data_IF_877654834193
#
_entry.id   IF_877654834193
#
_cell.length_a   1.000
_cell.length_b   1.000
_cell.length_c   1.000
_cell.angle_alpha   90.00
_cell.angle_beta   90.00
_cell.angle_gamma   90.00
#
_symmetry.space_group_name_H-M   'P 1'
#
loop_
_entity.id
_entity.type
_entity.pdbx_description
1 polymer ?
#
# COMPACT_ATOMS: atom_id res chain seq x y z
N UNK A 1 -3.17 -23.35 -7.47
CA UNK A 1 -1.84 -22.40 -6.51
C UNK A 1 -2.46 -21.68 -5.24
N UNK A 2 -2.54 -22.05 -3.93
CA UNK A 2 -3.46 -21.29 -3.03
C UNK A 2 -2.67 -20.34 -3.29
N UNK A 3 -3.25 -18.78 -3.61
CA UNK A 3 -2.12 -17.62 -3.40
C UNK A 3 -2.74 -17.26 -1.76
N UNK A 4 -1.40 -17.12 -1.21
CA UNK A 4 -1.66 -16.86 0.08
C UNK A 4 -2.45 -15.87 0.35
N UNK A 5 -3.52 -15.43 1.32
CA UNK A 5 -3.98 -14.94 1.27
C UNK A 5 -3.53 -13.26 2.07
N UNK A 6 -3.20 -12.01 1.07
CA UNK A 6 -2.71 -10.99 1.57
C UNK A 6 -2.70 -10.49 3.32
N UNK A 7 -4.21 -11.22 3.98
CA UNK A 7 -4.59 -11.04 5.43
C UNK A 7 -3.46 -11.60 6.03
N UNK A 8 -2.52 -12.77 5.80
CA UNK A 8 -1.65 -13.22 6.45
C UNK A 8 -0.33 -12.24 6.57
N UNK A 9 -0.12 -11.45 5.67
CA UNK A 9 0.92 -10.64 5.54
C UNK A 9 1.06 -9.03 6.59
N UNK A 10 2.20 -8.85 7.40
CA UNK A 10 2.11 -7.98 7.73
C UNK A 10 3.02 -6.89 6.76
N UNK A 11 3.43 -7.60 5.85
CA UNK A 11 4.25 -6.52 4.53
C UNK A 11 3.86 -6.95 3.36
N UNK A 12 3.49 -5.82 2.48
CA UNK A 12 2.83 -6.25 1.23
C UNK A 12 3.37 -5.56 0.35
N UNK A 13 3.17 -5.99 -1.21
CA UNK A 13 4.05 -5.54 -2.39
C UNK A 13 3.16 -4.38 -2.60
N UNK A 14 3.63 -3.12 -3.96
CA UNK A 14 2.61 -2.48 -3.97
C UNK A 14 1.66 -2.52 -4.75
N UNK A 15 1.50 -3.91 -5.56
CA UNK A 15 0.59 -4.43 -6.33
C UNK A 15 -0.67 -5.28 -5.83
N UNK A 16 -0.03 -5.77 -4.63
CA UNK A 16 -1.06 -6.21 -2.96
C UNK A 16 -1.47 -5.12 -2.46
N UNK A 17 -0.85 -4.15 -2.51
CA UNK A 17 -1.59 -3.29 -1.61
C UNK A 17 -2.20 -2.24 -2.66
N UNK A 18 -2.50 -2.25 -3.79
CA UNK A 18 -3.59 -1.64 -4.98
C UNK A 18 -4.63 -2.22 -4.66
N UNK A 19 -4.47 -3.76 -4.97
CA UNK A 19 -5.71 -4.86 -4.51
C UNK A 19 -5.96 -5.00 -3.75
N UNK A 20 -5.84 -5.29 -2.52
CA UNK A 20 -5.94 -5.33 -1.04
C UNK A 20 -7.37 -3.79 -0.85
N UNK A 21 -6.18 -2.47 -0.58
CA UNK A 21 -7.19 -1.56 0.28
C UNK A 21 -7.78 -0.65 -1.09
N UNK A 22 -8.46 -1.46 -2.51
CA UNK A 22 -8.89 -0.71 -3.74
C UNK A 22 -8.36 0.67 -4.10
N UNK A 23 -7.13 0.75 -3.79
CA UNK A 23 -6.37 2.05 -4.60
C UNK A 23 -6.91 2.79 -6.16
N UNK A 24 -6.84 3.90 -6.55
CA UNK A 24 -6.55 3.78 -7.96
C UNK A 24 -4.59 4.38 -8.00
N UNK A 25 -4.48 3.34 -8.94
CA UNK A 25 -2.67 2.91 -8.79
C UNK A 25 -2.08 4.33 -9.71
N UNK A 26 -2.58 4.94 -10.26
CA UNK A 26 -2.16 6.70 -10.48
C UNK A 26 -1.70 7.14 -9.01
N UNK A 27 -2.79 7.64 -8.04
CA UNK A 27 -2.47 8.47 -6.82
C UNK A 27 -1.52 7.17 -6.15
N UNK A 28 -1.66 6.01 -6.15
CA UNK A 28 -0.64 5.55 -5.02
C UNK A 28 0.80 6.01 -5.88
N UNK A 29 0.70 5.85 -6.66
CA UNK A 29 2.40 5.74 -7.34
C UNK A 29 2.49 7.52 -7.23
N UNK A 30 1.83 8.22 -7.88
CA UNK A 30 2.34 9.37 -7.23
C UNK A 30 1.86 9.96 -6.07
N UNK A 31 1.52 9.45 -5.16
CA UNK A 31 2.17 9.13 -3.42
C UNK A 31 3.41 9.20 -3.04
N UNK A 32 3.92 7.82 -3.39
CA UNK A 32 5.08 7.02 -3.54
C UNK A 32 6.01 7.80 -4.09
N UNK A 33 6.01 8.52 -5.26
CA UNK A 33 7.27 9.16 -5.94
C UNK A 33 6.99 10.62 -5.20
N UNK A 34 6.21 11.25 -4.68
CA UNK A 34 6.53 12.52 -4.04
C UNK A 34 7.04 12.60 -2.90
N UNK A 35 6.72 11.65 -2.13
CA UNK A 35 7.14 11.37 -0.23
C UNK A 35 8.10 10.13 -0.57
N UNK A 36 8.96 10.52 -0.61
CA UNK A 36 10.28 9.51 -0.51
C UNK A 36 10.18 8.17 1.06
N UNK A 37 9.88 9.30 2.08
CA UNK A 37 9.60 8.76 3.19
C UNK A 37 7.76 8.61 3.79
N UNK A 38 7.71 7.14 4.19
CA UNK A 38 6.18 7.26 4.64
C UNK A 38 6.13 6.63 5.87
N UNK A 39 5.65 6.40 6.71
CA UNK A 39 5.96 5.48 8.27
C UNK A 39 5.76 4.07 8.02
N UNK A 40 4.67 4.16 6.79
CA UNK A 40 4.04 2.71 6.01
C UNK A 40 5.01 2.18 5.21
N UNK A 41 6.24 2.52 4.46
CA UNK A 41 7.01 2.35 3.61
C UNK A 41 8.37 1.51 3.73
N UNK A 42 8.48 0.30 3.96
CA UNK A 42 9.82 -0.55 4.04
C UNK A 42 10.54 -0.59 2.93
N UNK A 43 11.73 -0.35 2.82
CA UNK A 43 12.81 -0.67 1.79
C UNK A 43 13.78 -1.92 2.30
N UNK A 44 13.11 -2.96 1.38
CA UNK A 44 14.10 -4.27 1.51
C UNK A 44 15.02 -4.27 0.06
N UNK A 45 16.32 -3.95 0.32
CA UNK A 45 17.23 -3.07 -0.91
C UNK A 45 16.37 -2.12 -1.55
N UNK A 46 16.14 -2.72 -2.90
CA UNK A 46 15.31 -1.91 -3.66
C UNK A 46 14.11 -1.96 -3.93
N UNK A 47 13.94 -2.70 -3.06
CA UNK A 47 11.93 -2.94 -3.09
C UNK A 47 11.94 -2.04 -2.33
N UNK A 48 10.66 -1.51 -2.36
CA UNK A 48 9.06 -0.77 -1.49
C UNK A 48 8.38 -1.72 -1.11
N UNK A 49 8.44 -1.89 -0.05
CA UNK A 49 6.90 -3.11 0.86
C UNK A 49 6.44 -2.03 1.59
N UNK A 50 5.04 -2.10 1.55
CA UNK A 50 3.96 -1.86 2.70
C UNK A 50 3.79 -2.33 3.75
N UNK A 51 4.03 -1.98 4.58
CA UNK A 51 3.38 -2.17 5.86
C UNK A 51 1.61 -2.03 6.17
N UNK A 52 0.96 -2.92 6.07
CA UNK A 52 -0.36 -3.05 5.96
C UNK A 52 -0.91 -2.71 7.29
N UNK A 53 -0.77 -2.97 8.35
CA UNK A 53 -1.38 -1.94 9.52
C UNK A 53 -0.62 -0.63 9.92
N UNK A 54 0.24 -0.38 9.23
CA UNK A 54 0.33 1.06 9.41
C UNK A 54 -0.33 2.30 8.12
N UNK A 55 -0.29 1.54 6.88
CA UNK A 55 -1.09 2.10 5.58
C UNK A 55 -2.45 2.13 6.00
N UNK A 56 -2.89 1.01 6.53
CA UNK A 56 -4.30 1.22 6.88
C UNK A 56 -4.54 2.15 7.93
N UNK A 57 -3.83 2.56 8.36
CA UNK A 57 -4.43 3.74 9.69
C UNK A 57 -4.19 5.10 8.87
N UNK A 58 -3.22 4.87 7.65
CA UNK A 58 -3.50 5.79 6.73
C UNK A 58 -4.10 6.33 5.51
N UNK A 59 -5.11 5.29 5.69
CA UNK A 59 -5.47 4.91 4.46
C UNK A 59 -7.31 5.49 5.16
N UNK A 60 -7.67 5.41 6.40
CA UNK A 60 -8.72 5.79 7.19
C UNK A 60 -8.46 7.06 7.42
N UNK A 61 -7.52 8.13 7.04
CA UNK A 61 -7.31 9.41 7.56
C UNK A 61 -7.45 10.31 5.72
N UNK A 62 -7.34 9.06 4.93
CA UNK A 62 -7.23 9.72 3.63
C UNK A 62 -7.94 8.59 2.57
N UNK A 63 -9.24 9.14 3.37
CA UNK A 63 -10.13 8.16 2.15
C UNK A 63 -10.01 8.56 0.40
N UNK A 64 -9.44 9.82 -0.15
CA UNK A 64 -9.16 10.38 -1.54
C UNK A 64 -8.33 9.30 -2.33
N UNK A 65 -7.70 8.68 -1.31
CA UNK A 65 -6.67 7.58 -2.56
C UNK A 65 -7.31 6.61 -2.50
N UNK A 66 -8.62 6.09 -2.13
CA UNK A 66 -9.43 4.75 -2.36
C UNK A 66 -10.22 5.30 -3.88
N UNK A 67 -10.56 4.34 -5.00
CA UNK A 67 -11.06 4.68 -5.81
C UNK A 67 -12.68 4.86 -5.46
N UNK A 68 -13.36 5.93 -5.77
CA UNK A 68 -14.62 6.28 -6.03
C UNK A 68 -14.94 5.71 -7.41
N UNK A 69 -15.85 4.34 -6.69
CA UNK A 69 -16.64 3.93 -7.85
C UNK A 69 -18.03 4.73 -8.37
#
# INVERSE_FOLDING_TARGET
MQRATAEKKDLLNLSETIEYFNLSQRKFHSLIREKTVHDFIVFYGSRRLIIRTAFEKYILKHPELRRCR
#
